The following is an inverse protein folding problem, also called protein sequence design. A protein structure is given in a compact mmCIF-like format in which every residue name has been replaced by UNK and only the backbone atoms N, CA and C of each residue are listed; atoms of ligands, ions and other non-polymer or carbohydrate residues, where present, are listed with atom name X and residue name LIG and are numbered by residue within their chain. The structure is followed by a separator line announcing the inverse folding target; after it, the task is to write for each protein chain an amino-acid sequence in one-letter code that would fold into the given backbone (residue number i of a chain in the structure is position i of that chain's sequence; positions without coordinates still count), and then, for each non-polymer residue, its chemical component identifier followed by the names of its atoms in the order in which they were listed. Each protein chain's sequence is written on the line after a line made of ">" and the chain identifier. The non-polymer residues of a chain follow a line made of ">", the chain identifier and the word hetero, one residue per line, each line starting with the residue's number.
data_IF_814456464482
#
_entry.id   IF_814456464482
#
_cell.length_a   1.000
_cell.length_b   1.000
_cell.length_c   1.000
_cell.angle_alpha   90.00
_cell.angle_beta   90.00
_cell.angle_gamma   90.00
#
_symmetry.space_group_name_H-M   'P 1'
#
loop_
_entity.id
_entity.type
_entity.pdbx_description
1 polymer ?
#
# COMPACT_ATOMS: atom_id res chain seq x y z
N UNK A 1 -9.71 27.22 -20.47
CA UNK A 1 -8.54 26.37 -19.75
C UNK A 1 -8.86 26.44 -18.00
N UNK A 2 -9.61 26.91 -17.17
CA UNK A 2 -9.79 26.33 -15.89
C UNK A 2 -10.17 25.31 -15.63
N UNK A 3 -10.58 24.48 -16.04
CA UNK A 3 -11.06 23.04 -15.64
C UNK A 3 -10.40 21.95 -15.42
N UNK A 4 -9.14 21.56 -16.20
CA UNK A 4 -8.32 20.57 -15.86
C UNK A 4 -7.73 20.38 -14.02
N UNK A 5 -7.16 21.85 -13.52
CA UNK A 5 -6.65 21.52 -12.02
C UNK A 5 -7.66 21.45 -11.39
N UNK A 6 -8.70 21.46 -11.90
CA UNK A 6 -9.95 21.19 -9.92
C UNK A 6 -9.83 19.68 -10.11
N UNK A 7 -9.67 18.55 -11.14
CA UNK A 7 -10.17 16.89 -11.30
C UNK A 7 -8.67 16.46 -10.59
N UNK A 8 -7.90 16.97 -9.99
CA UNK A 8 -6.41 15.95 -9.52
C UNK A 8 -6.29 16.33 -8.44
N UNK A 9 -7.18 16.68 -7.49
CA UNK A 9 -7.14 16.85 -6.57
C UNK A 9 -8.10 15.75 -5.74
N UNK A 10 -7.20 15.48 -4.67
CA UNK A 10 -8.26 14.61 -3.63
C UNK A 10 -9.71 14.53 -3.50
N UNK A 11 -10.82 13.70 -4.07
CA UNK A 11 -12.36 13.84 -3.57
C UNK A 11 -12.51 13.24 -3.00
N UNK A 12 -13.81 13.21 -1.51
CA UNK A 12 -13.79 12.21 -1.20
C UNK A 12 -15.11 11.24 -1.71
N UNK A 13 -14.86 9.89 -0.71
CA UNK A 13 -15.04 8.96 -1.94
C UNK A 13 -16.49 8.62 -0.58
N UNK A 14 -16.34 8.32 0.71
CA UNK A 14 -17.13 7.75 2.07
C UNK A 14 -16.14 8.65 3.26
N UNK A 15 -17.00 7.81 4.20
CA UNK A 15 -16.58 8.24 5.76
C UNK A 15 -16.46 6.88 6.30
N UNK A 16 -16.11 7.22 7.92
CA UNK A 16 -16.33 6.34 8.74
C UNK A 16 -15.19 5.02 8.88
N UNK A 17 -14.21 5.64 8.42
CA UNK A 17 -13.16 4.36 7.89
C UNK A 17 -11.73 4.42 8.65
N UNK A 18 -10.96 2.89 9.03
CA UNK A 18 -9.80 3.18 9.87
C UNK A 18 -8.80 2.99 9.21
N UNK A 19 -8.99 2.00 8.12
CA UNK A 19 -8.44 1.60 6.72
C UNK A 19 -8.10 1.38 5.49
N UNK A 20 -7.95 1.36 4.35
CA UNK A 20 -8.70 1.20 3.18
C UNK A 20 -7.00 0.54 2.21
N UNK A 21 -7.17 -0.50 1.37
CA UNK A 21 -6.51 -1.24 0.62
C UNK A 21 -7.41 -1.17 -0.88
N UNK A 22 -6.37 -1.26 -1.87
CA UNK A 22 -6.68 -0.71 -3.24
C UNK A 22 -6.37 -1.84 -4.15
N UNK A 23 -6.49 -2.38 -4.58
CA UNK A 23 -6.61 -3.40 -6.19
C UNK A 23 -6.44 -2.45 -7.28
N UNK A 24 -6.35 -3.47 -8.43
CA UNK A 24 -6.66 -2.51 -10.12
C UNK A 24 -8.12 -2.14 -9.92
N UNK A 25 -8.90 -2.99 -9.72
CA UNK A 25 -10.65 -2.39 -9.96
C UNK A 25 -11.45 -2.14 -8.56
N UNK A 26 -11.37 -2.63 -7.59
CA UNK A 26 -12.13 -2.41 -6.48
C UNK A 26 -10.42 -1.55 -5.01
N UNK A 27 -12.04 -0.65 -4.68
CA UNK A 27 -11.05 -0.69 -3.04
C UNK A 27 -12.16 -0.94 -2.10
N UNK A 28 -11.33 -1.44 -0.96
CA UNK A 28 -11.71 -2.22 0.48
C UNK A 28 -11.32 -1.06 1.74
N UNK A 29 -12.45 -0.68 2.17
CA UNK A 29 -12.61 -0.17 3.35
C UNK A 29 -12.55 -1.34 4.57
N UNK A 30 -11.74 -0.63 5.78
CA UNK A 30 -12.75 -1.25 6.86
C UNK A 30 -13.35 0.08 7.80
N UNK A 31 -14.13 0.33 8.30
CA UNK A 31 -14.86 1.01 9.05
C UNK A 31 -14.61 1.14 10.51
N UNK A 32 -15.04 1.57 11.67
CA UNK A 32 -14.45 1.65 12.78
C UNK A 32 -15.48 0.67 13.29
N UNK A 33 -16.38 0.17 12.65
CA UNK A 33 -17.38 -1.18 13.39
C UNK A 33 -16.47 -2.51 12.96
N UNK A 34 -15.58 -2.33 12.95
CA UNK A 34 -14.62 -3.37 12.14
C UNK A 34 -15.14 -4.40 11.07
N UNK A 35 -16.25 -3.69 10.36
CA UNK A 35 -16.37 -4.44 9.10
C UNK A 35 -16.16 -3.76 8.00
N UNK A 36 -15.99 -4.97 7.10
CA UNK A 36 -15.60 -4.59 5.69
C UNK A 36 -16.37 -4.04 4.59
N UNK A 37 -15.80 -3.71 3.69
CA UNK A 37 -16.82 -2.41 2.68
C UNK A 37 -15.60 -3.00 1.27
N UNK A 38 -16.40 -3.21 0.66
CA UNK A 38 -15.78 -3.40 -0.86
C UNK A 38 -16.51 -2.28 -1.80
N UNK A 39 -16.30 -1.40 -3.16
CA UNK A 39 -16.26 -0.62 -3.66
C UNK A 39 -16.06 -1.54 -4.89
N UNK A 40 -16.91 -2.07 -5.56
CA UNK A 40 -16.65 -2.46 -6.95
C UNK A 40 -17.45 -2.13 -8.58
N UNK A 41 -17.20 -2.11 -9.45
CA UNK A 41 -15.65 -1.39 -9.99
C UNK A 41 -15.11 -0.42 -9.42
N UNK A 42 -13.98 -0.28 -9.36
CA UNK A 42 -13.61 1.08 -9.21
C UNK A 42 -12.38 1.20 -10.05
N UNK A 43 -12.93 1.32 -11.46
CA UNK A 43 -11.90 1.73 -12.65
C UNK A 43 -11.81 3.15 -12.49
N UNK A 44 -10.71 3.63 -12.87
CA UNK A 44 -10.00 5.11 -13.46
C UNK A 44 -10.97 6.06 -14.39
N UNK A 45 -11.95 4.84 -15.56
CA UNK A 45 -13.04 6.31 -16.30
C UNK A 45 -14.03 6.56 -14.96
N UNK A 46 -14.83 5.75 -13.99
CA UNK A 46 -15.83 5.72 -13.60
C UNK A 46 -14.99 6.86 -12.25
N UNK A 47 -13.79 7.05 -11.90
CA UNK A 47 -12.76 7.63 -11.23
C UNK A 47 -13.54 9.53 -11.47
N UNK A 48 -12.84 9.32 -13.38
CA UNK A 48 -13.27 10.51 -14.28
C UNK A 48 -14.36 11.03 -14.07
N UNK A 49 -15.36 10.10 -13.88
CA UNK A 49 -16.88 10.50 -14.01
C UNK A 49 -17.20 10.96 -13.19
N UNK A 50 -17.08 10.25 -11.49
CA UNK A 50 -17.43 11.23 -10.20
C UNK A 50 -17.13 12.57 -10.07
N UNK A 51 -15.66 12.94 -10.86
CA UNK A 51 -14.90 14.05 -10.89
C UNK A 51 -15.38 15.45 -11.58
N UNK A 52 -16.18 14.70 -12.94
CA UNK A 52 -16.85 15.26 -13.87
C UNK A 52 -18.33 15.90 -13.49
N UNK A 53 -18.81 15.30 -12.50
CA UNK A 53 -20.40 15.33 -12.37
C UNK A 53 -20.78 15.88 -10.86
N UNK A 54 -19.70 16.65 -10.31
CA UNK A 54 -19.48 17.37 -8.87
C UNK A 54 -20.36 18.70 -8.82
N UNK A 55 -22.23 18.59 -8.75
CA UNK A 55 -23.44 19.33 -8.15
C UNK A 55 -24.26 19.32 -9.73
N UNK A 56 -24.18 17.73 -10.56
CA UNK A 56 -25.07 17.32 -11.66
C UNK A 56 -25.63 16.08 -11.28
N UNK A 57 -26.57 15.82 -11.63
CA UNK A 57 -27.69 14.44 -11.35
C UNK A 57 -26.44 13.41 -12.18
N UNK A 58 -26.19 12.83 -11.39
CA UNK A 58 -25.79 11.58 -11.80
C UNK A 58 -26.42 10.76 -12.51
N UNK A 59 -26.32 10.52 -13.76
CA UNK A 59 -27.15 9.18 -14.74
C UNK A 59 -26.96 7.98 -14.53
N UNK A 60 -25.46 7.59 -13.84
CA UNK A 60 -25.30 6.18 -13.50
C UNK A 60 -25.81 6.09 -11.95
N UNK A 61 -25.82 5.04 -11.74
CA UNK A 61 -25.50 4.54 -10.15
C UNK A 61 -24.43 4.46 -9.53
N UNK A 62 -24.35 5.50 -8.86
CA UNK A 62 -22.64 5.01 -8.27
C UNK A 62 -22.84 3.69 -7.82
N UNK A 63 -21.27 3.18 -8.07
CA UNK A 63 -21.02 1.76 -7.30
C UNK A 63 -21.09 1.88 -6.11
N UNK A 64 -22.03 1.00 -5.05
CA UNK A 64 -22.44 1.26 -3.87
C UNK A 64 -21.10 0.39 -3.07
N UNK A 65 -20.66 0.78 -1.77
CA UNK A 65 -20.01 0.07 -0.94
C UNK A 65 -21.17 -0.95 -0.68
N UNK A 66 -20.55 -2.51 -0.38
CA UNK A 66 -21.44 -3.50 -0.18
C UNK A 66 -20.52 -3.94 1.06
N UNK A 67 -21.24 -4.61 2.02
CA UNK A 67 -20.43 -4.47 3.12
C UNK A 67 -20.01 -6.50 2.87
N UNK A 68 -19.12 -6.83 2.98
CA UNK A 68 -18.62 -8.32 2.68
C UNK A 68 -17.85 -8.88 3.62
N UNK A 69 -17.31 -8.49 5.24
CA UNK A 69 -17.15 -9.16 6.10
C UNK A 69 -17.40 -8.52 7.30
N UNK A 70 -17.67 -9.14 8.32
CA UNK A 70 -17.29 -8.53 9.60
C UNK A 70 -16.55 -8.98 10.86
N UNK A 71 -15.89 -8.37 11.76
CA UNK A 71 -14.92 -8.35 12.81
C UNK A 71 -13.45 -8.51 12.12
N UNK A 72 -13.12 -7.50 11.06
CA UNK A 72 -12.23 -7.09 10.27
C UNK A 72 -10.76 -6.53 11.23
N UNK A 73 -9.64 -7.01 11.37
CA UNK A 73 -8.55 -6.14 11.71
C UNK A 73 -7.82 -5.20 10.83
N UNK A 74 -7.12 -6.16 9.33
CA UNK A 74 -6.53 -5.74 8.17
C UNK A 74 -7.04 -6.12 7.25
N UNK A 75 -6.96 -5.32 6.55
CA UNK A 75 -6.73 -5.99 4.79
C UNK A 75 -5.62 -5.38 3.99
N UNK A 76 -4.82 -6.16 3.34
CA UNK A 76 -4.45 -5.77 1.96
C UNK A 76 -4.74 -6.02 1.11
N UNK A 77 -3.95 -5.27 -0.11
CA UNK A 77 -4.30 -5.97 -1.63
C UNK A 77 -3.38 -5.21 -2.80
N UNK A 78 -3.08 -6.35 -3.53
CA UNK A 78 -2.27 -6.12 -4.73
C UNK A 78 -3.24 -6.31 -5.87
N UNK A 79 -2.63 -6.15 -7.20
CA UNK A 79 -2.98 -5.75 -8.13
C UNK A 79 -4.50 -7.27 -8.25
N UNK A 80 -4.54 -7.75 -7.98
CA UNK A 80 -5.66 -8.62 -8.43
C UNK A 80 -5.78 -9.90 -7.17
N UNK A 81 -5.46 -9.65 -5.96
CA UNK A 81 -5.50 -10.41 -4.45
C UNK A 81 -5.65 -9.66 -3.90
N UNK A 82 -6.58 -9.94 -2.52
CA UNK A 82 -6.83 -9.32 -1.50
C UNK A 82 -6.62 -10.41 0.15
N UNK A 83 -6.10 -10.05 1.13
CA UNK A 83 -6.15 -10.54 2.24
C UNK A 83 -6.73 -10.09 3.11
N UNK A 84 -7.02 -10.59 4.33
CA UNK A 84 -7.99 -10.48 5.19
C UNK A 84 -7.95 -10.91 6.24
N UNK A 85 -7.39 -10.13 7.31
CA UNK A 85 -7.37 -10.70 8.96
C UNK A 85 -8.10 -10.08 9.40
N UNK A 86 -9.23 -11.50 10.16
CA UNK A 86 -9.81 -11.24 11.44
C UNK A 86 -9.12 -10.54 12.84
N UNK A 87 -10.33 -10.30 13.71
CA UNK A 87 -10.26 -10.14 14.86
C UNK A 87 -9.52 -11.09 15.67
N UNK A 88 -9.87 -12.76 14.79
CA UNK A 88 -10.01 -13.79 16.11
C UNK A 88 -8.43 -14.06 15.72
N UNK A 89 -8.02 -13.41 14.49
CA UNK A 89 -6.67 -14.10 14.11
C UNK A 89 -6.53 -15.25 12.83
N UNK A 90 -7.99 -15.67 11.92
CA UNK A 90 -8.07 -16.08 11.06
C UNK A 90 -7.65 -15.34 10.05
N UNK A 91 -6.72 -16.24 9.15
CA UNK A 91 -6.41 -15.34 7.18
C UNK A 91 -7.39 -15.53 6.49
N UNK A 92 -8.08 -14.47 5.72
CA UNK A 92 -8.94 -15.14 4.42
C UNK A 92 -8.12 -14.90 2.99
N UNK A 93 -7.99 -15.35 2.33
CA UNK A 93 -7.89 -14.65 1.06
C UNK A 93 -9.12 -14.73 -0.15
N UNK A 94 -8.84 -13.49 -1.01
CA UNK A 94 -9.81 -13.32 -2.09
C UNK A 94 -8.91 -13.51 -3.62
N UNK A 95 -9.53 -14.60 -4.66
CA UNK A 95 -8.53 -14.08 -5.61
C UNK A 95 -9.49 -13.86 -6.87
N UNK A 96 -8.99 -12.79 -7.56
CA UNK A 96 -9.55 -12.30 -9.11
C UNK A 96 -9.72 -13.42 -9.54
N UNK A 97 -10.76 -14.51 -10.28
CA UNK A 97 -10.79 -15.91 -11.11
C UNK A 97 -11.73 -15.15 -12.28
N UNK A 98 -11.11 -13.86 -12.67
CA UNK A 98 -12.03 -13.68 -14.72
C UNK A 98 -13.04 -12.88 -13.99
N UNK A 99 -14.06 -13.33 -15.28
CA UNK A 99 -15.58 -11.96 -15.28
C UNK A 99 -16.50 -12.72 -14.04
N UNK A 100 -16.35 -12.75 -12.88
CA UNK A 100 -17.61 -13.14 -12.10
C UNK A 100 -18.28 -11.71 -11.72
N UNK A 101 -19.26 -12.27 -12.40
CA UNK A 101 -20.73 -11.83 -11.64
C UNK A 101 -21.19 -12.44 -10.55
N UNK A 102 -20.11 -13.30 -9.89
CA UNK A 102 -20.72 -13.59 -8.38
C UNK A 102 -19.92 -12.74 -7.37
N UNK A 103 -20.55 -12.97 -6.05
CA UNK A 103 -19.82 -12.11 -5.03
C UNK A 103 -18.85 -12.69 -4.62
N UNK A 104 -17.63 -11.98 -4.37
CA UNK A 104 -16.16 -12.28 -4.10
C UNK A 104 -16.70 -13.20 -2.73
N UNK A 105 -15.65 -14.30 -3.06
CA UNK A 105 -15.52 -15.91 -2.55
C UNK A 105 -14.32 -15.59 -1.50
N UNK A 106 -14.33 -15.45 -0.49
CA UNK A 106 -13.21 -15.16 0.89
C UNK A 106 -13.07 -16.80 1.12
N UNK A 107 -11.86 -17.33 1.00
CA UNK A 107 -11.64 -18.63 1.35
C UNK A 107 -10.49 -18.29 2.75
N UNK A 108 -10.61 -18.89 3.79
CA UNK A 108 -9.54 -19.71 5.07
C UNK A 108 -8.78 -19.81 4.45
N UNK A 109 -7.21 -19.23 4.84
CA UNK A 109 -6.11 -19.87 4.44
C UNK A 109 -5.33 -20.46 5.79
N UNK A 110 -5.23 -19.59 6.80
CA UNK A 110 -4.68 -19.82 7.81
C UNK A 110 -5.47 -19.75 8.87
N UNK A 111 -5.10 -20.17 10.27
CA UNK A 111 -5.28 -19.10 11.59
C UNK A 111 -4.07 -19.08 12.30
N UNK A 112 -4.17 -18.02 13.78
CA UNK A 112 -3.63 -17.38 14.23
C UNK A 112 -2.16 -16.43 13.59
N UNK A 113 -2.69 -15.77 12.53
CA UNK A 113 -2.24 -14.77 12.34
C UNK A 113 -2.59 -13.60 12.57
N UNK A 114 -1.53 -12.72 12.97
CA UNK A 114 -1.48 -11.01 13.29
C UNK A 114 -1.49 -9.90 12.33
N UNK A 115 -0.91 -10.34 10.87
CA UNK A 115 -0.61 -9.87 10.17
C UNK A 115 -0.34 -10.10 8.44
N UNK A 116 -0.68 -10.07 7.51
CA UNK A 116 -0.51 -10.48 6.04
C UNK A 116 -0.66 -9.25 4.87
N UNK A 117 0.38 -9.39 4.03
CA UNK A 117 0.18 -8.37 3.15
C UNK A 117 0.94 -9.28 1.39
N UNK A 118 0.31 -8.82 0.52
CA UNK A 118 -0.07 -9.81 -0.59
C UNK A 118 0.51 -9.49 -1.59
N UNK A 119 1.12 -10.24 -2.38
CA UNK A 119 1.47 -9.60 -3.90
C UNK A 119 1.36 -10.61 -4.81
N UNK A 120 1.92 -10.44 -6.27
CA UNK A 120 1.37 -11.38 -7.02
C UNK A 120 1.96 -12.64 -7.24
N UNK A 121 3.31 -12.93 -6.47
CA UNK A 121 4.10 -13.79 -6.46
C UNK A 121 3.81 -15.01 -4.98
N UNK A 122 2.93 -14.31 -4.27
CA UNK A 122 2.32 -14.85 -3.19
C UNK A 122 2.07 -13.94 -2.11
N UNK A 123 1.72 -14.54 -0.14
CA UNK A 123 1.00 -14.21 0.71
C UNK A 123 2.17 -14.04 1.30
N UNK A 124 2.76 -12.79 2.31
CA UNK A 124 3.56 -12.98 3.27
C UNK A 124 2.83 -12.60 5.09
N UNK A 125 2.66 -13.52 6.04
CA UNK A 125 1.85 -13.41 7.04
C UNK A 125 2.98 -13.44 8.33
N UNK A 126 2.95 -12.65 9.24
CA UNK A 126 3.08 -12.82 10.13
C UNK A 126 2.18 -13.08 11.13
N UNK A 127 2.87 -14.27 12.17
CA UNK A 127 1.80 -14.95 13.33
C UNK A 127 1.64 -14.08 14.69
N UNK A 128 0.84 -14.28 15.11
CA UNK A 128 0.78 -14.29 16.76
C UNK A 128 1.85 -14.23 17.60
N UNK A 129 2.88 -15.12 17.02
CA UNK A 129 3.89 -15.55 17.71
C UNK A 129 5.08 -15.05 16.99
N UNK A 130 5.15 -13.79 16.19
CA UNK A 130 6.49 -13.39 15.66
C UNK A 130 7.06 -13.91 14.16
N UNK A 131 6.66 -15.47 13.60
CA UNK A 131 6.86 -16.22 13.23
C UNK A 131 6.39 -15.51 11.35
N UNK A 132 7.45 -15.52 10.58
CA UNK A 132 7.08 -14.82 8.71
C UNK A 132 6.47 -16.43 8.59
N UNK A 133 5.48 -16.41 7.62
CA UNK A 133 5.45 -17.15 7.33
C UNK A 133 5.25 -16.98 5.63
N UNK A 134 5.63 -17.56 4.30
CA UNK A 134 4.98 -17.74 3.01
C UNK A 134 4.68 -18.57 2.34
N UNK A 135 2.96 -18.33 1.68
CA UNK A 135 1.96 -18.59 0.72
C UNK A 135 2.27 -18.30 -0.18
N UNK A 136 3.08 -19.61 -1.38
CA UNK A 136 3.58 -19.42 -2.79
C UNK A 136 2.71 -19.61 -3.79
N UNK A 137 1.94 -18.53 -4.87
CA UNK A 137 1.40 -18.58 -5.82
C UNK A 137 1.70 -19.25 -7.03
N UNK A 138 0.65 -20.44 -7.36
CA UNK A 138 0.88 -20.57 -8.63
C UNK A 138 -0.32 -20.55 -9.32
N UNK A 139 -0.51 -20.81 -10.51
CA UNK A 139 -1.20 -20.69 -11.41
C UNK A 139 -2.79 -20.18 -10.20
N UNK A 140 -2.22 -18.90 -10.19
CA UNK A 140 -3.50 -18.27 -9.05
C UNK A 140 -4.28 -19.08 -7.89
N UNK A 141 -3.75 -19.74 -7.74
CA UNK A 141 -4.03 -20.43 -6.00
C UNK A 141 -2.69 -20.31 -5.27
N UNK A 142 -2.91 -20.43 -4.21
CA UNK A 142 -2.28 -20.36 -3.05
C UNK A 142 -1.65 -21.98 -2.82
N UNK A 143 -0.13 -21.81 -2.62
CA UNK A 143 0.09 -23.46 -2.02
C UNK A 143 -0.62 -23.83 -0.44
N UNK A 144 -0.80 -24.97 -0.68
CA UNK A 144 -1.45 -25.66 0.71
C UNK A 144 -0.76 -25.51 2.00
N UNK A 145 0.24 -26.03 1.98
CA UNK A 145 1.37 -24.77 3.18
C UNK A 145 2.20 -24.41 3.33
N UNK A 146 2.81 -23.11 3.99
CA UNK A 146 3.54 -22.19 4.10
C UNK A 146 4.69 -22.67 3.93
N UNK A 147 5.74 -21.98 3.74
CA UNK A 147 7.37 -21.91 3.92
C UNK A 147 7.28 -21.27 5.16
N UNK A 148 8.33 -21.57 6.10
CA UNK A 148 8.49 -20.58 7.06
C UNK A 148 9.60 -20.01 6.78
N UNK A 149 9.94 -18.70 7.51
CA UNK A 149 11.07 -17.63 6.31
C UNK A 149 11.58 -16.97 7.79
N UNK A 150 11.45 -16.98 8.71
CA UNK A 150 12.22 -16.04 10.10
C UNK A 150 11.04 -16.12 10.90
N UNK A 151 12.01 -15.99 12.39
CA UNK A 151 10.72 -15.59 13.38
C UNK A 151 11.75 -14.05 14.06
N UNK A 152 11.04 -14.22 15.12
CA UNK A 152 11.13 -12.93 16.05
C UNK A 152 10.60 -10.98 15.34
N UNK A 153 9.34 -11.39 14.21
CA UNK A 153 9.29 -10.27 13.64
C UNK A 153 8.08 -9.66 14.61
N UNK A 154 7.99 -8.51 14.06
CA UNK A 154 6.94 -7.23 14.65
C UNK A 154 6.38 -6.56 13.58
N UNK A 155 6.79 -6.58 12.17
CA UNK A 155 6.13 -6.18 11.13
C UNK A 155 6.85 -7.00 9.77
N UNK A 156 5.55 -6.67 8.62
CA UNK A 156 6.10 -7.22 7.50
C UNK A 156 5.90 -6.28 6.27
N UNK A 157 6.49 -6.34 5.01
CA UNK A 157 6.42 -5.60 4.12
C UNK A 157 6.53 -6.47 2.87
N UNK A 158 5.16 -6.39 1.99
CA UNK A 158 5.81 -6.89 0.45
C UNK A 158 5.36 -6.11 -0.42
N UNK A 159 6.49 -6.20 -1.58
CA UNK A 159 6.98 -5.44 -2.87
C UNK A 159 6.03 -6.46 -3.83
N UNK A 160 6.84 -6.25 -4.92
CA UNK A 160 6.85 -7.34 -6.14
C UNK A 160 8.00 -8.10 -6.44
N UNK A 161 7.39 -9.03 -5.76
CA UNK A 161 8.67 -10.67 -5.41
C UNK A 161 9.72 -10.20 -4.48
N UNK A 162 9.81 -9.17 -4.01
CA UNK A 162 10.91 -8.86 -2.47
C UNK A 162 9.54 -8.39 -1.71
N UNK A 163 10.49 -8.22 -0.32
CA UNK A 163 9.85 -8.66 1.03
C UNK A 163 10.35 -7.45 2.15
N UNK A 164 10.43 -7.21 3.21
CA UNK A 164 10.94 -6.71 4.46
C UNK A 164 10.39 -7.34 5.33
N UNK A 165 11.04 -7.35 6.50
CA UNK A 165 10.33 -7.94 8.04
C UNK A 165 11.40 -6.75 9.19
N UNK A 166 10.86 -5.94 9.94
CA UNK A 166 10.94 -5.68 11.32
C UNK A 166 11.04 -6.62 12.30
N UNK A 167 12.14 -7.06 13.15
CA UNK A 167 12.59 -8.14 14.16
C UNK A 167 12.27 -6.79 15.35
N UNK A 168 12.18 -7.96 16.55
CA UNK A 168 11.72 -7.61 18.21
C UNK A 168 13.17 -6.38 18.75
N UNK A 169 14.12 -6.91 17.84
CA UNK A 169 15.51 -5.87 18.15
C UNK A 169 15.37 -4.38 17.44
N UNK A 170 14.37 -4.51 16.39
CA UNK A 170 14.02 -3.01 15.51
C UNK A 170 15.46 -3.52 14.27
N UNK A 171 15.73 -4.19 14.11
CA UNK A 171 16.16 -4.60 12.49
C UNK A 171 15.89 -4.49 11.48
N UNK A 172 16.08 -4.34 10.38
CA UNK A 172 15.36 -4.49 8.87
C UNK A 172 15.83 -5.38 8.51
N UNK A 173 15.00 -6.49 7.28
CA UNK A 173 15.64 -7.81 6.83
C UNK A 173 14.74 -7.37 5.98
N UNK A 174 15.67 -8.12 4.57
CA UNK A 174 15.26 -7.97 3.32
C UNK A 174 15.38 -8.86 2.47
N UNK A 175 14.77 -9.55 1.92
CA UNK A 175 14.72 -10.84 0.55
C UNK A 175 13.81 -10.80 -0.56
N UNK A 176 14.12 -11.43 -1.45
CA UNK A 176 13.49 -11.46 -2.87
C UNK A 176 13.76 -11.11 -3.86
N UNK A 177 13.58 -10.34 -5.07
CA UNK A 177 13.98 -9.49 -5.95
C UNK A 177 14.76 -8.55 -5.82
N UNK A 178 16.01 -8.08 -6.53
CA UNK A 178 16.77 -7.00 -6.26
C UNK A 178 17.53 -6.04 -7.82
N UNK A 179 17.20 -6.75 -8.73
CA UNK A 179 17.71 -5.73 -10.26
C UNK A 179 17.68 -4.94 -10.27
N UNK A 180 17.02 -3.82 -9.29
CA UNK A 180 17.38 -2.42 -9.20
C UNK A 180 17.38 -1.46 -7.75
N UNK A 181 18.19 -2.78 -7.15
CA UNK A 181 18.49 -2.63 -5.37
C UNK A 181 17.43 -2.17 -4.41
N UNK A 182 16.00 -2.87 -4.51
CA UNK A 182 15.22 -2.69 -4.05
C UNK A 182 14.88 -3.46 -2.52
N UNK A 183 16.16 -4.39 -2.66
CA UNK A 183 16.21 -4.71 -1.09
C UNK A 183 17.04 -3.87 -0.78
N UNK A 184 17.99 -2.92 -0.84
CA UNK A 184 18.41 -1.94 -0.15
C UNK A 184 20.04 -2.47 0.82
N UNK A 185 20.42 -3.81 -0.08
CA UNK A 185 21.74 -4.19 0.41
C UNK A 185 23.05 -3.97 -0.29
N UNK A 186 22.81 -2.83 -1.04
CA UNK A 186 23.96 -2.38 -1.72
C UNK A 186 24.75 -3.14 -3.23
N UNK A 187 23.09 -4.29 -3.16
CA UNK A 187 23.66 -4.65 -4.78
C UNK A 187 22.36 -4.73 -6.09
N UNK A 188 22.68 -5.64 -6.64
CA UNK A 188 21.90 -6.33 -7.68
C UNK A 188 21.18 -7.43 -7.85
N UNK A 189 21.59 -8.32 -6.88
CA UNK A 189 21.71 -10.00 -6.71
C UNK A 189 20.10 -9.95 -5.44
N UNK A 190 18.97 -10.47 -6.54
CA UNK A 190 18.48 -11.48 -5.72
C UNK A 190 18.80 -12.06 -4.79
N UNK A 191 18.22 -12.47 -3.29
CA UNK A 191 18.18 -12.80 -2.07
C UNK A 191 17.28 -13.95 -1.97
N UNK A 192 17.73 -15.25 -1.88
CA UNK A 192 16.89 -15.97 -1.37
C UNK A 192 16.24 -16.31 0.07
N UNK A 193 17.72 -15.64 0.93
CA UNK A 193 16.67 -15.47 1.78
C UNK A 193 16.84 -14.30 2.97
N UNK A 194 16.18 -13.72 4.26
CA UNK A 194 16.87 -12.69 4.87
C UNK A 194 18.34 -11.88 4.70
N UNK A 195 18.17 -10.68 4.40
CA UNK A 195 19.75 -10.05 4.91
C UNK A 195 19.51 -8.70 5.46
N UNK A 196 20.28 -8.55 6.91
CA UNK A 196 20.23 -7.57 7.43
C UNK A 196 21.05 -6.13 6.57
N UNK A 197 19.77 -5.33 6.89
CA UNK A 197 19.64 -3.59 6.08
C UNK A 197 20.30 -2.42 6.91
N UNK A 198 19.38 -2.83 8.07
CA UNK A 198 19.87 -1.48 9.07
C UNK A 198 19.11 -1.75 10.92
N UNK A 199 19.35 -0.79 11.28
CA UNK A 199 19.03 -1.01 13.02
C UNK A 199 17.84 -0.18 13.15
N UNK A 200 17.33 -0.04 14.21
CA UNK A 200 16.56 1.08 14.81
C UNK A 200 15.28 1.61 14.17
N UNK A 201 14.68 0.09 13.25
CA UNK A 201 13.41 0.50 12.23
C UNK A 201 12.28 0.08 13.03
N UNK A 202 10.99 1.28 12.78
CA UNK A 202 9.85 1.11 13.73
C UNK A 202 8.71 1.07 12.88
N UNK A 203 9.24 1.38 11.48
CA UNK A 203 7.99 0.88 10.03
C UNK A 203 8.68 0.81 8.74
N UNK A 204 7.98 -0.15 8.11
CA UNK A 204 8.60 -0.98 6.55
C UNK A 204 7.57 -0.28 5.70
N UNK A 205 7.90 0.35 4.76
CA UNK A 205 6.67 -0.05 2.99
C UNK A 205 7.55 -0.82 1.63
N UNK A 206 7.17 -1.34 0.89
CA UNK A 206 7.01 -1.30 0.01
C UNK A 206 6.47 -1.55 -1.29
N UNK A 207 7.00 -0.58 -2.33
CA UNK A 207 6.08 -0.24 -3.52
C UNK A 207 7.09 -1.40 -4.44
N UNK A 208 6.52 -1.20 -5.89
CA UNK A 208 6.59 -2.23 -7.05
C UNK A 208 8.42 -2.43 -7.25
N UNK A 209 9.21 -1.87 -6.82
CA UNK A 209 10.77 -1.88 -7.12
C UNK A 209 11.40 -0.69 -6.26
N UNK A 210 10.76 -0.03 -5.14
CA UNK A 210 11.91 0.53 -4.25
C UNK A 210 11.14 0.34 -2.82
N UNK A 211 12.21 0.37 -1.93
CA UNK A 211 10.98 0.25 -0.35
C UNK A 211 11.93 2.03 0.21
N UNK A 212 10.84 1.95 1.42
CA UNK A 212 11.30 2.87 2.76
C UNK A 212 11.21 2.34 4.09
N UNK A 213 11.27 3.01 5.01
CA UNK A 213 12.04 2.83 6.36
C UNK A 213 12.02 3.89 7.56
N UNK A 214 10.96 3.89 8.04
CA UNK A 214 10.59 4.85 9.28
C UNK A 214 11.67 4.83 10.64
N UNK A 215 12.93 5.55 11.00
CA UNK A 215 13.14 5.02 12.40
C UNK A 215 13.02 6.02 13.51
N UNK A 216 13.29 5.36 14.77
CA UNK A 216 12.91 5.70 16.19
C UNK A 216 12.79 7.03 16.28
N UNK A 217 14.10 7.49 15.05
CA UNK A 217 13.99 9.46 15.47
C UNK A 217 12.95 9.81 14.32
N UNK A 218 12.05 9.31 13.92
CA UNK A 218 11.14 9.82 13.20
C UNK A 218 11.51 10.00 11.56
N UNK A 219 12.96 9.73 11.11
CA UNK A 219 13.32 9.72 9.99
C UNK A 219 13.17 8.69 8.88
N UNK A 220 13.15 9.01 7.35
CA UNK A 220 12.68 8.51 6.38
C UNK A 220 13.73 8.20 5.68
N UNK A 221 14.19 6.71 4.98
CA UNK A 221 15.11 6.62 4.50
C UNK A 221 14.64 5.90 3.67
N UNK A 222 14.64 5.73 2.01
CA UNK A 222 14.60 5.52 0.64
C UNK A 222 15.81 4.77 0.16
N UNK A 223 15.06 3.79 -0.94
CA UNK A 223 16.17 2.59 -1.70
C UNK A 223 14.99 2.06 -2.57
N UNK A 224 16.27 2.02 -3.97
CA UNK A 224 15.56 1.28 -4.85
C UNK A 224 15.63 2.12 -5.84
N UNK A 225 14.57 1.67 -7.40
CA UNK A 225 14.40 2.35 -8.18
C UNK A 225 14.06 4.05 -8.11
N UNK A 226 14.18 4.77 -8.94
CA UNK A 226 13.87 6.41 -8.76
C UNK A 226 13.76 7.01 -10.15
N UNK A 227 13.22 6.11 -11.14
CA UNK A 227 13.07 6.63 -12.69
C UNK A 227 12.24 7.93 -12.96
N UNK A 228 11.09 7.63 -11.55
CA UNK A 228 10.14 8.60 -11.68
C UNK A 228 10.25 9.94 -10.64
N UNK A 229 11.61 9.89 -9.88
CA UNK A 229 11.41 10.81 -8.71
C UNK A 229 11.40 10.43 -7.58
N UNK A 230 10.32 8.96 -7.44
CA UNK A 230 9.57 8.15 -6.51
C UNK A 230 10.56 7.91 -5.07
N UNK A 231 11.75 7.65 -5.45
CA UNK A 231 12.31 8.58 -3.63
C UNK A 231 12.65 9.89 -3.00
N UNK A 232 12.25 10.80 -3.87
CA UNK A 232 12.02 12.06 -3.31
C UNK A 232 13.27 12.57 -2.88
N UNK A 233 14.39 12.36 -3.77
CA UNK A 233 15.68 12.74 -3.74
C UNK A 233 16.28 13.82 -4.21
N UNK A 234 15.43 14.38 -5.05
CA UNK A 234 15.51 15.56 -6.58
C UNK A 234 16.34 14.79 -7.59
N UNK A 235 16.61 13.70 -7.53
CA UNK A 235 17.33 12.50 -8.46
C UNK A 235 16.34 11.93 -9.29
N UNK A 236 17.13 11.15 -10.39
CA UNK A 236 16.36 10.15 -10.76
C UNK A 236 17.29 8.98 -11.18
N UNK A 237 18.62 8.68 -9.98
CA UNK A 237 19.48 7.80 -9.73
C UNK A 237 18.67 7.10 -8.57
N UNK A 238 18.85 5.70 -8.82
CA UNK A 238 18.75 5.07 -8.09
C UNK A 238 19.41 4.76 -7.13
N UNK A 239 18.94 4.33 -5.68
CA UNK A 239 20.15 4.17 -4.78
C UNK A 239 19.84 2.66 -4.24
N UNK A 240 21.23 2.03 -4.35
CA UNK A 240 21.10 0.75 -3.80
C UNK A 240 20.95 0.26 -1.80
N UNK A 241 21.40 1.20 -1.36
CA UNK A 241 21.19 1.45 0.18
C UNK A 241 20.50 2.82 0.76
N UNK A 242 20.13 2.14 1.82
CA UNK A 242 18.79 3.10 2.41
C UNK A 242 19.77 4.35 2.42
N UNK A 243 18.90 5.21 1.91
CA UNK A 243 19.41 7.25 1.95
C UNK A 243 18.59 7.81 2.75
N UNK A 244 18.59 8.84 3.65
CA UNK A 244 17.64 9.66 4.52
C UNK A 244 17.44 10.90 3.31
N UNK A 245 15.99 10.93 3.60
CA UNK A 245 15.34 11.78 2.39
C UNK A 245 14.52 12.69 3.30
N UNK A 246 13.83 12.54 4.67
CA UNK A 246 12.90 13.49 5.06
C UNK A 246 12.93 12.97 6.69
N UNK A 247 12.82 14.13 7.73
CA UNK A 247 12.62 14.26 9.28
C UNK A 247 11.14 14.12 9.33
N UNK A 248 11.04 14.37 10.94
CA UNK A 248 10.01 13.91 11.45
C UNK A 248 8.62 13.54 10.62
N UNK A 249 8.97 12.13 9.90
CA UNK A 249 7.79 11.33 9.36
C UNK A 249 7.11 10.42 10.51
N UNK A 250 6.07 10.34 10.61
CA UNK A 250 4.94 9.54 11.37
C UNK A 250 4.82 8.20 10.61
N UNK A 251 4.21 8.85 9.45
CA UNK A 251 4.16 7.28 8.42
C UNK A 251 4.61 7.53 6.98
N UNK A 252 4.77 6.14 6.21
CA UNK A 252 4.97 6.42 5.12
C UNK A 252 4.31 5.44 4.60
N UNK A 253 4.20 5.40 3.05
CA UNK A 253 3.00 4.35 2.19
C UNK A 253 3.48 4.17 1.14
N UNK A 254 4.14 3.30 0.25
CA UNK A 254 4.51 3.59 -0.94
C UNK A 254 3.19 2.47 -2.31
N UNK A 255 3.23 3.33 -3.16
CA UNK A 255 2.66 2.43 -4.51
C UNK A 255 3.41 1.83 -5.41
N UNK A 256 3.11 1.85 -6.79
CA UNK A 256 3.95 1.30 -7.49
C UNK A 256 5.24 2.13 -8.48
N UNK A 257 5.16 3.66 -8.21
CA UNK A 257 5.87 4.40 -8.40
C UNK A 257 6.06 5.47 -7.82
N UNK A 258 5.36 6.02 -6.98
CA UNK A 258 4.80 6.94 -6.18
C UNK A 258 4.89 6.96 -4.34
N UNK A 259 4.92 7.38 -3.70
CA UNK A 259 5.29 7.69 -1.99
C UNK A 259 4.31 8.62 -2.00
N UNK A 260 3.35 8.64 -0.59
CA UNK A 260 3.18 9.39 -0.01
C UNK A 260 3.37 8.98 1.69
N UNK A 261 3.48 10.43 2.07
CA UNK A 261 4.22 10.50 3.45
C UNK A 261 3.11 11.58 4.52
N UNK A 262 3.04 10.82 5.81
CA UNK A 262 1.91 11.73 6.98
C UNK A 262 3.36 12.55 8.21
N UNK A 263 3.12 13.26 8.17
CA UNK A 263 4.77 14.26 8.93
C UNK A 263 3.93 14.11 10.00
N UNK A 264 4.89 13.95 11.36
CA UNK A 264 4.20 14.29 13.36
C UNK A 264 3.42 15.67 13.33
N UNK A 265 3.05 16.34 12.30
CA UNK A 265 2.14 17.23 12.24
C UNK A 265 1.06 17.22 11.72
N UNK A 266 0.74 15.93 11.02
CA UNK A 266 -0.27 15.78 10.19
C UNK A 266 -0.20 16.64 8.73
N UNK A 267 0.96 16.63 8.49
CA UNK A 267 1.05 16.73 6.96
C UNK A 267 0.98 16.10 6.00
N UNK A 268 0.80 15.63 4.94
CA UNK A 268 0.72 15.02 3.48
C UNK A 268 1.46 15.54 2.67
N UNK A 269 2.09 14.51 2.47
CA UNK A 269 3.45 14.76 1.20
C UNK A 269 3.63 13.95 0.47
N UNK A 270 3.78 14.08 -0.83
CA UNK A 270 4.02 13.58 -2.03
C UNK A 270 5.34 13.37 -3.31
N UNK A 271 5.24 12.60 -3.74
CA UNK A 271 6.76 12.18 -4.47
C UNK A 271 6.66 11.29 -5.79
N UNK A 272 6.65 11.35 -6.63
CA UNK A 272 6.90 10.41 -7.35
C UNK A 272 6.31 10.20 -9.01
N UNK A 273 6.00 9.01 -9.37
CA UNK A 273 4.68 9.14 -10.85
C UNK A 273 3.08 9.83 -10.74
N UNK A 274 2.88 10.59 -11.29
CA UNK A 274 2.03 11.26 -10.93
C UNK A 274 0.78 10.56 -12.23
N UNK A 275 1.24 10.37 -13.16
CA UNK A 275 0.21 9.73 -14.28
C UNK A 275 -0.48 10.45 -15.20
N UNK A 276 -1.31 10.72 -15.93
CA UNK A 276 -2.29 11.46 -16.61
C UNK A 276 -4.04 11.62 -15.45
N UNK A 277 -3.84 11.06 -14.46
CA UNK A 277 -5.20 10.95 -13.77
C UNK A 277 -4.58 11.83 -12.25
N UNK A 278 -3.40 11.91 -11.86
CA UNK A 278 -2.85 12.87 -10.71
C UNK A 278 -3.05 12.13 -9.68
N UNK A 279 -2.18 11.02 -9.78
CA UNK A 279 -1.55 10.10 -8.61
C UNK A 279 -1.63 10.60 -6.70
N UNK A 280 -0.57 11.64 -7.04
CA UNK A 280 -0.05 12.54 -6.19
C UNK A 280 -1.38 13.47 -5.64
N UNK A 281 -2.55 14.03 -6.07
CA UNK A 281 -3.34 14.57 -5.70
C UNK A 281 -2.92 16.12 -5.81
N UNK A 282 -1.89 16.62 -6.56
CA UNK A 282 -1.55 18.16 -6.23
C UNK A 282 -2.11 18.81 -6.97
N UNK A 283 -3.04 18.28 -7.70
CA UNK A 283 -3.65 19.22 -8.64
C UNK A 283 -2.73 19.30 -10.23
N UNK A 284 -2.01 18.48 -10.01
CA UNK A 284 -0.99 18.71 -11.15
C UNK A 284 -0.84 17.04 -12.38
N UNK A 285 -0.29 16.72 -13.10
CA UNK A 285 -0.10 15.15 -13.67
C UNK A 285 1.29 15.33 -13.90
N UNK A 286 2.39 16.00 -13.88
CA UNK A 286 3.83 16.07 -14.36
C UNK A 286 4.36 15.01 -12.82
N UNK A 287 5.43 14.29 -13.27
CA UNK A 287 6.30 13.49 -11.86
C UNK A 287 7.09 14.84 -11.18
N UNK A 288 6.45 14.08 -9.96
CA UNK A 288 7.87 15.33 -8.70
C UNK A 288 8.68 14.01 -8.36
N UNK A 289 9.77 15.05 -8.26
CA UNK A 289 10.94 14.40 -7.96
C UNK A 289 11.73 14.70 -6.54
N UNK A 290 10.75 15.64 -6.20
CA UNK A 290 11.41 15.93 -4.65
C UNK A 290 9.90 16.04 -3.70
N UNK A 291 9.88 15.92 -2.57
CA UNK A 291 8.75 15.54 -1.71
C UNK A 291 7.96 16.88 -1.88
N UNK A 292 7.07 16.99 -1.95
CA UNK A 292 5.77 17.83 -2.11
C UNK A 292 4.83 17.99 -1.27
N UNK A 293 4.54 19.15 -0.40
CA UNK A 293 3.30 19.53 0.46
C UNK A 293 1.88 19.47 -0.30
N UNK A 294 0.76 18.40 -0.42
CA UNK A 294 0.04 18.52 -0.89
C UNK A 294 -1.50 18.68 0.05
N UNK A 295 -1.16 18.48 1.60
CA UNK A 295 -2.51 18.45 2.02
C UNK A 295 -2.09 18.42 3.54
N UNK A 296 -3.10 18.31 4.59
CA UNK A 296 -2.76 18.56 5.87
C UNK A 296 -3.89 17.52 6.58
N UNK A 297 -4.07 16.94 7.83
CA UNK A 297 -5.01 16.27 8.53
C UNK A 297 -5.46 14.84 7.80
N UNK A 298 -4.31 13.85 7.52
CA UNK A 298 -3.99 12.67 6.97
C UNK A 298 -3.44 11.71 8.27
N UNK A 299 -4.64 10.41 8.17
CA UNK A 299 -4.83 9.96 9.31
C UNK A 299 -3.40 8.52 8.70
N UNK A 300 -4.10 8.11 7.89
CA UNK A 300 -4.02 6.93 7.26
C UNK A 300 -3.90 7.26 5.57
N UNK A 301 -3.36 5.74 4.71
CA UNK A 301 -2.56 6.36 3.34
C UNK A 301 -2.72 4.81 2.80
N UNK A 302 -3.25 4.68 1.46
CA UNK A 302 -3.19 3.56 0.78
C UNK A 302 -3.08 3.87 -0.53
N UNK A 303 -1.39 3.10 -1.23
CA UNK A 303 -1.02 3.86 -2.49
C UNK A 303 -1.22 1.76 -3.34
N UNK A 304 -2.09 2.42 -4.55
CA UNK A 304 -2.15 1.51 -5.36
C UNK A 304 -1.08 1.94 -6.43
N UNK A 305 -0.73 1.21 -7.48
CA UNK A 305 -0.31 1.10 -9.01
C UNK A 305 -0.35 2.71 -9.28
N UNK A 306 -1.06 3.25 -9.66
CA UNK A 306 -1.41 4.66 -10.00
C UNK A 306 -2.31 5.71 -9.17
N UNK A 307 -2.70 5.37 -8.19
CA UNK A 307 -3.80 5.32 -6.91
C UNK A 307 -3.16 5.53 -5.97
N UNK A 308 -4.18 6.82 -5.22
CA UNK A 308 -4.15 7.54 -4.01
C UNK A 308 -5.21 7.40 -2.93
N UNK A 309 -5.05 6.67 -2.02
CA UNK A 309 -6.18 7.07 -0.96
C UNK A 309 -5.64 7.04 0.50
N UNK A 310 -6.67 8.52 0.74
CA UNK A 310 -6.51 8.85 2.21
C UNK A 310 -7.41 8.95 3.05
N UNK A 311 -7.29 8.82 4.38
CA UNK A 311 -8.16 9.20 5.59
C UNK A 311 -7.88 9.88 6.13
N UNK A 312 -8.44 10.76 6.58
CA UNK A 312 -8.13 11.67 8.10
C UNK A 312 -9.01 11.62 8.81
N UNK A 313 -8.54 12.07 9.81
CA UNK A 313 -9.06 11.94 11.35
C UNK A 313 -9.84 11.73 11.82
N UNK A 314 -11.52 12.40 10.94
CA UNK A 314 -12.89 12.53 11.31
C UNK A 314 -13.23 11.37 10.19
N UNK A 315 -12.18 10.11 10.04
CA UNK A 315 -12.71 9.16 8.91
C UNK A 315 -12.93 8.80 7.65
N UNK A 316 -13.36 10.13 7.37
CA UNK A 316 -13.48 10.32 5.79
C UNK A 316 -12.14 9.95 4.96
N UNK A 317 -12.82 9.25 3.45
CA UNK A 317 -12.04 8.57 2.62
C UNK A 317 -11.73 9.63 1.43
N UNK A 318 -10.70 9.92 1.02
CA UNK A 318 -10.01 10.80 -0.35
C UNK A 318 -9.39 9.73 -1.12
N UNK A 319 -9.66 10.18 -2.32
CA UNK A 319 -8.85 9.38 -3.39
C UNK A 319 -8.03 10.39 -4.92
N UNK A 320 -7.33 10.36 -5.02
CA UNK A 320 -6.87 10.89 -6.53
C UNK A 320 -6.44 10.04 -7.35
N UNK A 321 -5.95 9.93 -8.53
CA UNK A 321 -5.50 8.77 -9.62
C UNK A 321 -6.26 8.76 -10.28
#
# INVERSE_FOLDING_TARGET
>A
MGWKKRYLRPVKITHDCIQAAITFDRLAVIRSDHSLWMLCPFTSEMWLEIRRKRGKDISFPLPRFRRIMKDVKQVDASAMTMSVVKTDGTLWIWNHCGEQKTPAEFTKLADQIDRAETDESGLLALTKKGEILFWRRENRRYASVAEYILDDATDIAAGVGDYAAIRNDHSLWTWGRNDVGQLGDGTREDKAKPVKIMDGIIQVSLGARHGAAVDRDHCLWMWGENTFGQLGTGKRRDELRPVLVKRDVQKVSLGDSHMGIITCDGRLWMTGFNGKYGSLGDGKTENCRRIEMVGSGAENLALGADRTVLINEQGNVFGSG
#
